data_IF_620183546370
#
_entry.id   IF_620183546370
#
_cell.length_a   1.000
_cell.length_b   1.000
_cell.length_c   1.000
_cell.angle_alpha   90.00
_cell.angle_beta   90.00
_cell.angle_gamma   90.00
#
_symmetry.space_group_name_H-M   'P 1'
#
loop_
_entity.id
_entity.type
_entity.pdbx_description
1 polymer ?
#
# COMPACT_ATOMS: atom_id res chain seq x y z
N UNK A 1 0.89 3.61 -6.86
CA UNK A 1 1.07 4.97 -5.72
C UNK A 1 2.58 4.84 -4.41
N UNK A 2 2.49 3.80 -3.94
CA UNK A 2 3.69 3.08 -2.86
C UNK A 2 4.64 2.65 -3.38
N UNK A 3 4.87 2.02 -4.77
CA UNK A 3 6.04 2.38 -5.65
C UNK A 3 6.54 4.14 -5.51
N UNK A 4 6.24 4.63 -6.09
CA UNK A 4 6.35 6.42 -5.88
C UNK A 4 6.79 6.73 -4.33
N UNK A 5 6.59 6.29 -3.68
CA UNK A 5 6.65 6.93 -2.59
C UNK A 5 8.03 5.99 -1.65
N UNK A 6 8.23 4.35 -2.45
CA UNK A 6 9.48 3.81 -2.49
C UNK A 6 10.23 4.61 -3.10
N UNK A 7 10.22 4.62 -4.60
CA UNK A 7 11.30 5.45 -4.99
C UNK A 7 11.50 6.67 -4.98
N UNK A 8 10.69 7.37 -4.12
CA UNK A 8 11.24 8.39 -3.65
C UNK A 8 11.79 8.48 -2.40
N UNK A 9 11.68 7.88 -1.43
CA UNK A 9 12.82 6.97 -0.49
C UNK A 9 14.12 6.74 -0.76
N UNK A 10 14.14 6.01 -1.89
CA UNK A 10 15.68 5.51 -2.78
C UNK A 10 16.14 6.63 -3.53
N UNK A 11 15.65 7.61 -3.57
CA UNK A 11 16.41 8.94 -4.26
C UNK A 11 16.25 8.09 -6.10
N UNK A 12 15.45 7.68 -6.33
CA UNK A 12 15.17 6.86 -7.30
C UNK A 12 14.94 7.81 -8.85
N UNK A 13 14.63 9.05 -8.01
CA UNK A 13 14.04 9.93 -8.96
C UNK A 13 15.12 11.33 -9.08
N UNK A 14 14.92 11.80 -10.21
CA UNK A 14 15.97 13.19 -10.11
C UNK A 14 15.20 14.30 -9.67
N UNK A 15 14.02 14.62 -9.23
CA UNK A 15 13.29 15.11 -8.80
C UNK A 15 13.48 14.73 -6.73
N UNK A 16 13.05 15.77 -6.04
CA UNK A 16 12.89 16.00 -4.26
C UNK A 16 11.64 15.56 -3.90
N UNK A 17 11.09 16.02 -4.85
CA UNK A 17 9.45 15.89 -4.11
C UNK A 17 8.80 15.20 -5.57
N UNK A 18 7.84 14.34 -4.96
CA UNK A 18 6.62 13.44 -5.86
C UNK A 18 5.86 14.83 -6.32
N UNK A 19 5.35 14.79 -7.33
CA UNK A 19 4.36 15.76 -8.54
C UNK A 19 2.96 15.70 -7.87
N UNK A 20 2.62 17.16 -7.49
CA UNK A 20 1.44 17.62 -6.70
C UNK A 20 -0.11 16.47 -6.92
N UNK A 21 0.11 16.20 -7.74
CA UNK A 21 -1.33 15.01 -7.86
C UNK A 21 -0.75 13.31 -8.51
N UNK A 22 0.45 13.51 -8.02
CA UNK A 22 1.09 11.96 -7.89
C UNK A 22 0.05 11.11 -7.20
N UNK A 23 -0.74 11.20 -6.62
CA UNK A 23 -2.20 10.43 -5.54
C UNK A 23 -2.92 10.69 -6.43
N UNK A 24 -3.45 11.31 -7.55
CA UNK A 24 -4.82 11.47 -8.22
C UNK A 24 -5.34 10.14 -8.90
N UNK A 25 -4.67 9.57 -9.88
CA UNK A 25 -4.85 8.25 -10.55
C UNK A 25 -5.33 7.06 -9.25
N UNK A 26 -4.99 6.96 -8.56
CA UNK A 26 -4.92 6.28 -7.42
C UNK A 26 -6.60 6.32 -6.77
N UNK A 27 -6.52 7.86 -6.30
CA UNK A 27 -7.56 8.19 -5.58
C UNK A 27 -9.12 7.83 -6.53
N UNK A 28 -8.55 8.40 -8.38
CA UNK A 28 -10.09 7.92 -8.79
C UNK A 28 -10.65 6.40 -8.91
N UNK A 29 -9.45 5.27 -8.83
CA UNK A 29 -9.60 4.04 -8.64
C UNK A 29 -10.58 3.73 -7.53
N UNK A 30 -9.84 4.17 -6.15
CA UNK A 30 -10.67 3.79 -5.54
C UNK A 30 -11.64 4.35 -5.37
N UNK A 31 -12.36 5.70 -5.69
CA UNK A 31 -13.77 6.08 -5.95
C UNK A 31 -14.71 4.80 -7.01
N UNK A 32 -14.41 4.53 -7.80
CA UNK A 32 -14.80 3.70 -8.67
C UNK A 32 -15.08 2.37 -8.20
N UNK A 33 -14.13 1.76 -7.39
CA UNK A 33 -13.33 0.60 -6.47
C UNK A 33 -14.73 0.60 -5.59
N UNK A 34 -15.20 1.50 -4.62
CA UNK A 34 -16.83 2.11 -3.78
C UNK A 34 -17.93 1.46 -4.07
N UNK A 35 -17.94 1.73 -6.04
CA UNK A 35 -19.41 1.40 -6.63
C UNK A 35 -19.42 0.06 -6.55
N UNK A 36 -18.38 -0.85 -6.90
CA UNK A 36 -18.26 -2.53 -7.12
C UNK A 36 -18.02 -3.47 -5.95
N UNK A 37 -17.06 -2.95 -5.31
CA UNK A 37 -16.56 -3.43 -3.90
C UNK A 37 -17.88 -3.34 -2.71
N UNK A 38 -17.15 -4.39 -2.06
CA UNK A 38 -18.03 -4.85 -0.69
C UNK A 38 -17.76 -3.37 0.14
N UNK A 39 -18.43 -2.86 1.57
CA UNK A 39 -17.80 -1.89 1.84
C UNK A 39 -16.78 -2.31 2.69
N UNK A 40 -16.51 -3.39 2.76
CA UNK A 40 -15.21 -3.75 3.72
C UNK A 40 -14.34 -4.31 2.84
N UNK A 41 -14.00 -4.38 1.76
CA UNK A 41 -13.23 -4.20 0.28
C UNK A 41 -12.63 -2.37 0.37
N UNK A 42 -13.39 -2.03 -0.28
CA UNK A 42 -13.79 -0.74 0.29
C UNK A 42 -13.08 0.29 1.09
N UNK A 43 -13.58 -0.07 2.49
CA UNK A 43 -12.75 0.57 3.48
C UNK A 43 -11.37 0.32 3.75
N UNK A 44 -10.99 -1.14 3.71
CA UNK A 44 -9.35 -1.65 3.40
C UNK A 44 -8.48 -0.64 2.27
N UNK A 45 -9.17 -0.61 0.99
CA UNK A 45 -8.48 0.19 0.16
C UNK A 45 -8.47 1.30 0.60
N UNK A 46 -9.33 2.19 0.84
CA UNK A 46 -9.00 3.76 1.53
C UNK A 46 -7.94 3.48 2.34
N UNK A 47 -7.85 2.62 3.52
CA UNK A 47 -6.88 2.77 4.53
C UNK A 47 -5.60 2.49 3.71
N UNK A 48 -5.54 1.22 2.72
CA UNK A 48 -3.92 1.26 2.00
C UNK A 48 -3.28 2.23 0.96
N UNK A 49 -4.73 2.73 0.49
CA UNK A 49 -4.69 4.38 0.11
C UNK A 49 -4.17 5.31 1.00
N UNK A 50 -4.37 5.57 1.94
CA UNK A 50 -4.36 6.83 2.75
C UNK A 50 -2.64 6.35 3.53
N UNK A 51 -2.42 4.90 3.50
CA UNK A 51 -1.18 4.49 4.25
C UNK A 51 0.44 5.17 3.48
N UNK A 52 -0.17 4.40 2.03
CA UNK A 52 0.79 4.72 0.97
C UNK A 52 0.92 6.43 0.38
N UNK A 53 -0.15 7.22 0.31
CA UNK A 53 -0.07 8.42 0.66
C UNK A 53 0.46 9.30 1.86
N UNK A 54 0.15 8.59 2.83
CA UNK A 54 1.17 9.37 4.05
C UNK A 54 2.20 8.86 3.93
N UNK A 55 2.91 8.13 2.98
CA UNK A 55 4.24 7.35 3.27
C UNK A 55 4.85 8.28 1.96
N UNK A 56 4.36 8.18 1.20
CA UNK A 56 4.99 9.20 0.10
C UNK A 56 5.26 11.00 0.29
N UNK A 57 3.94 10.87 1.27
CA UNK A 57 4.24 13.07 1.47
C UNK A 57 4.99 12.90 2.90
N UNK A 58 5.19 12.22 3.50
CA UNK A 58 6.16 12.35 4.70
C UNK A 58 7.90 11.67 4.63
N UNK A 59 7.99 10.81 3.81
CA UNK A 59 8.72 10.19 3.13
C UNK A 59 9.89 11.36 2.79
N UNK A 60 11.26 11.56 3.34
CA UNK A 60 12.64 12.50 2.45
C UNK A 60 13.03 11.74 1.46
N UNK A 61 13.59 12.03 0.55
CA UNK A 61 14.10 11.77 -0.42
C UNK A 61 15.55 11.19 -0.17
N UNK A 62 15.91 9.99 -1.02
CA UNK A 62 17.04 9.45 -0.79
C UNK A 62 17.52 10.01 0.64
N UNK A 63 16.85 8.84 1.73
CA UNK A 63 16.99 8.76 2.97
C UNK A 63 16.48 7.45 3.35
N UNK A 64 17.06 6.46 2.68
CA UNK A 64 16.61 5.01 3.12
C UNK A 64 16.75 4.44 4.55
N UNK A 65 17.55 5.09 5.00
CA UNK A 65 17.86 4.95 6.51
C UNK A 65 16.92 5.48 8.12
N UNK A 66 15.95 6.33 7.32
CA UNK A 66 15.06 7.15 7.97
C UNK A 66 13.78 5.94 8.52
N UNK A 67 13.88 6.48 9.67
CA UNK A 67 13.20 5.71 10.78
C UNK A 67 11.28 6.12 9.97
N UNK A 68 11.36 6.83 9.79
CA UNK A 68 9.73 7.29 8.92
C UNK A 68 9.01 6.81 7.90
N UNK A 69 10.93 6.36 7.12
CA UNK A 69 10.13 5.57 5.74
C UNK A 69 10.10 4.28 5.98
N UNK A 70 10.50 3.79 6.67
CA UNK A 70 10.00 2.20 7.24
C UNK A 70 8.79 2.19 8.01
N UNK A 71 8.78 3.17 8.67
CA UNK A 71 7.51 2.69 9.48
C UNK A 71 6.38 3.06 8.58
N UNK A 72 6.45 3.86 7.63
CA UNK A 72 5.39 4.52 6.37
C UNK A 72 5.51 3.12 5.54
N UNK A 73 6.58 2.70 5.31
CA UNK A 73 6.58 1.04 4.61
C UNK A 73 6.02 0.07 5.61
N UNK A 74 5.89 -0.31 6.50
CA UNK A 74 5.36 -1.56 7.37
C UNK A 74 3.97 -1.02 7.67
N UNK A 75 3.42 0.47 7.74
CA UNK A 75 1.94 1.07 7.69
C UNK A 75 1.13 0.66 6.11
N UNK A 76 2.07 0.82 5.33
CA UNK A 76 1.25 0.41 3.95
C UNK A 76 1.52 -1.20 3.89
N UNK A 77 2.03 -2.27 4.51
CA UNK A 77 2.32 -3.19 3.89
C UNK A 77 1.12 -4.14 4.59
N UNK A 78 0.97 -3.50 6.32
CA UNK A 78 0.06 -4.01 6.64
C UNK A 78 -1.29 -3.55 6.33
N UNK A 79 -1.48 -2.46 5.73
CA UNK A 79 -3.08 -2.20 5.26
C UNK A 79 -3.52 -3.07 3.62
N UNK A 80 -2.43 -3.17 2.99
CA UNK A 80 -2.47 -3.93 1.61
C UNK A 80 -2.82 -5.74 2.16
N UNK A 81 -1.93 -6.19 3.10
CA UNK A 81 -2.58 -7.32 3.82
C UNK A 81 -3.68 -7.35 3.88
N UNK A 82 -4.24 -6.63 4.74
CA UNK A 82 -5.83 -6.30 5.21
C UNK A 82 -6.77 -6.31 4.05
N UNK A 83 -6.24 -5.47 2.99
CA UNK A 83 -6.84 -5.81 1.83
C UNK A 83 -7.11 -6.96 0.80
N UNK A 84 -5.95 -7.28 0.29
CA UNK A 84 -6.21 -8.84 0.08
C UNK A 84 -6.97 -9.65 1.23
N UNK A 85 -6.44 -9.46 2.15
CA UNK A 85 -7.57 -10.45 2.93
C UNK A 85 -9.08 -10.43 2.69
N UNK A 86 -9.35 -9.10 2.74
CA UNK A 86 -10.96 -8.60 2.26
C UNK A 86 -11.71 -9.30 0.84
N UNK A 87 -10.48 -8.34 0.10
CA UNK A 87 -10.84 -9.32 -1.35
C UNK A 87 -10.84 -10.70 -1.48
N UNK A 88 -9.81 -11.46 -0.76
CA UNK A 88 -9.85 -12.98 -0.85
C UNK A 88 -11.24 -13.55 -0.23
N UNK A 89 -12.10 -13.05 1.13
CA UNK A 89 -12.84 -13.74 1.59
C UNK A 89 -14.09 -13.31 0.51
N UNK A 90 -14.37 -11.51 0.05
CA UNK A 90 -15.19 -11.70 -1.49
C UNK A 90 -15.44 -12.62 -1.72
N UNK A 91 -13.86 -13.39 -2.83
CA UNK A 91 -14.05 -14.12 -3.26
C UNK A 91 -13.91 -15.66 -2.99
N UNK A 92 -14.38 -15.75 -1.79
CA UNK A 92 -14.63 -16.76 -0.95
C UNK A 92 -13.60 -18.04 -2.03
N UNK A 93 -12.39 -17.57 -1.41
CA UNK A 93 -11.25 -18.24 -1.79
C UNK A 93 -10.43 -18.81 -0.73
N UNK A 94 -10.80 -20.12 0.01
CA UNK A 94 -9.54 -20.90 1.18
C UNK A 94 -9.10 -20.16 1.79
N UNK A 95 -8.37 -19.77 2.89
CA UNK A 95 -7.19 -19.50 3.23
C UNK A 95 -6.29 -20.37 3.10
N UNK A 96 -4.79 -20.41 2.54
CA UNK A 96 -3.56 -21.01 3.18
C UNK A 96 -3.71 -21.07 4.52
N UNK A 97 -2.94 -22.44 4.66
CA UNK A 97 -2.81 -23.38 5.29
C UNK A 97 -1.64 -22.81 5.44
N UNK A 98 -0.77 -21.36 5.81
CA UNK A 98 0.71 -21.47 6.13
C UNK A 98 1.13 -22.34 7.17
N UNK A 99 0.80 -23.03 7.42
CA UNK A 99 1.27 -24.30 8.56
C UNK A 99 1.58 -25.85 7.65
N UNK A 100 1.65 -25.79 6.55
CA UNK A 100 1.97 -26.67 5.47
C UNK A 100 3.32 -26.76 4.62
N UNK A 101 4.04 -25.50 5.25
CA UNK A 101 5.38 -25.50 4.83
C UNK A 101 6.24 -26.64 5.56
N UNK A 102 6.48 -27.59 5.19
CA UNK A 102 7.80 -28.32 6.33
C UNK A 102 8.75 -27.59 5.60
N UNK A 103 9.97 -27.61 6.62
CA UNK A 103 11.42 -26.86 6.43
C UNK A 103 11.82 -27.66 5.50
N UNK A 104 12.32 -26.57 4.36
CA UNK A 104 13.08 -27.36 3.46
C UNK A 104 14.39 -27.32 3.89
N UNK A 105 15.43 -28.28 4.24
CA UNK A 105 16.46 -27.76 5.30
C UNK A 105 17.60 -27.00 4.35
#
# INVERSE_FOLDING_TARGET
MARLAYDKGYGLFEETELPDDWHAPAFERLNRLRIFATSSVAAAAAAAYNAAWQWGHYCKHDDPDDPKFHEGQVAYDHAEIDLLMRIRDDLAIPGSDIDDVAPFI
#
